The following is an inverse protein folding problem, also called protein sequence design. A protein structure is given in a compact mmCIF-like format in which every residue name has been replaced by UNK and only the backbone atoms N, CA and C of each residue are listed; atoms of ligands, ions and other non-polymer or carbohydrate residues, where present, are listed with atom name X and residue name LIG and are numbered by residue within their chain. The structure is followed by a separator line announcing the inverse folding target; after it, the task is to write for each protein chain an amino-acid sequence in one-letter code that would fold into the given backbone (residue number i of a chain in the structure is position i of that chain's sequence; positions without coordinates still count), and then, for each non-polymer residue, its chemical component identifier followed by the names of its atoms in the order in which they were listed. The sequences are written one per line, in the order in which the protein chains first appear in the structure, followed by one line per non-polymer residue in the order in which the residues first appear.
data_IF_813971251025
#
_entry.id   IF_813971251025
#
_cell.length_a   1.000
_cell.length_b   1.000
_cell.length_c   1.000
_cell.angle_alpha   90.00
_cell.angle_beta   90.00
_cell.angle_gamma   90.00
#
_symmetry.space_group_name_H-M   'P 1'
#
loop_
_entity.id
_entity.type
_entity.pdbx_description
1 polymer ?
#
# COMPACT_ATOMS: atom_id res chain seq x y z
N UNK A 1 62.56 -31.77 -29.84
CA UNK A 1 61.57 -31.99 -28.42
C UNK A 1 61.22 -30.63 -27.87
N UNK A 2 60.36 -30.87 -27.00
CA UNK A 2 58.92 -30.31 -26.43
C UNK A 2 58.95 -29.04 -27.16
N UNK A 3 56.92 -29.46 -27.56
CA UNK A 3 55.86 -28.45 -27.68
C UNK A 3 55.48 -28.01 -26.63
N UNK A 4 55.16 -26.43 -26.07
CA UNK A 4 54.46 -25.84 -24.84
C UNK A 4 53.39 -25.07 -25.44
N UNK A 5 52.54 -26.08 -25.16
CA UNK A 5 51.20 -25.40 -24.97
C UNK A 5 50.67 -24.33 -24.10
N UNK A 6 50.77 -22.96 -24.42
CA UNK A 6 50.51 -21.90 -23.29
C UNK A 6 48.51 -22.73 -23.75
N UNK A 7 48.15 -23.01 -22.37
CA UNK A 7 46.95 -22.91 -22.33
C UNK A 7 46.32 -21.90 -21.54
N UNK A 8 45.49 -21.19 -22.29
CA UNK A 8 44.77 -19.64 -21.24
C UNK A 8 43.74 -20.16 -21.28
N UNK A 9 43.24 -20.44 -19.91
CA UNK A 9 42.39 -20.56 -19.32
C UNK A 9 41.51 -19.33 -19.61
N UNK A 10 39.99 -19.72 -19.62
CA UNK A 10 39.02 -19.12 -19.25
C UNK A 10 38.88 -17.47 -18.98
N UNK A 11 38.39 -16.75 -19.60
CA UNK A 11 37.67 -15.22 -18.71
C UNK A 11 36.19 -16.08 -18.65
N UNK A 12 35.67 -16.39 -17.60
CA UNK A 12 34.08 -16.60 -17.72
C UNK A 12 33.65 -15.13 -17.85
N UNK A 13 33.00 -14.64 -18.15
CA UNK A 13 31.93 -13.49 -18.25
C UNK A 13 30.82 -14.05 -17.27
N UNK A 14 31.32 -13.45 -16.00
CA UNK A 14 30.31 -13.22 -14.38
C UNK A 14 28.88 -12.19 -15.84
N UNK A 15 28.51 -12.93 -15.70
CA UNK A 15 26.84 -12.39 -16.05
C UNK A 15 26.22 -12.13 -15.03
N UNK A 16 26.12 -10.53 -14.36
CA UNK A 16 26.26 -10.23 -13.05
C UNK A 16 24.31 -10.44 -13.31
N UNK A 17 24.42 -12.04 -12.31
CA UNK A 17 23.00 -11.27 -11.56
C UNK A 17 22.15 -10.32 -10.94
N UNK A 18 21.95 -8.86 -11.42
CA UNK A 18 21.10 -8.33 -11.03
C UNK A 18 20.07 -9.25 -10.72
N UNK A 19 19.75 -9.28 -9.79
CA UNK A 19 18.57 -9.25 -8.57
C UNK A 19 18.04 -7.88 -8.53
N UNK A 20 17.52 -7.57 -9.96
CA UNK A 20 16.69 -6.43 -10.03
C UNK A 20 15.52 -7.39 -9.40
N UNK A 21 15.36 -5.98 -7.83
CA UNK A 21 13.72 -6.18 -7.14
C UNK A 21 13.29 -5.93 -8.43
N UNK A 22 12.66 -6.84 -9.12
CA UNK A 22 11.40 -6.50 -10.07
C UNK A 22 10.27 -5.27 -9.97
N UNK A 23 10.30 -4.65 -10.32
CA UNK A 23 8.96 -3.78 -10.40
C UNK A 23 7.91 -4.38 -10.26
N UNK A 24 7.06 -4.73 -8.94
CA UNK A 24 6.47 -5.43 -8.72
C UNK A 24 5.36 -4.86 -9.65
N UNK A 25 5.24 -5.54 -10.97
CA UNK A 25 4.17 -5.15 -12.05
C UNK A 25 2.94 -6.15 -11.52
N UNK A 26 2.20 -5.19 -10.73
CA UNK A 26 0.82 -6.55 -10.76
C UNK A 26 -0.30 -6.02 -9.17
N UNK A 27 0.39 -4.45 -8.67
CA UNK A 27 -0.54 -3.92 -7.22
C UNK A 27 -0.91 -2.85 -8.04
N UNK A 28 -2.47 -3.85 -8.43
CA UNK A 28 -3.60 -2.83 -8.16
C UNK A 28 -4.40 -2.44 -7.58
N UNK A 29 -4.39 -1.02 -7.46
CA UNK A 29 -5.11 -0.47 -5.87
C UNK A 29 -4.59 1.52 -5.84
N UNK A 30 -4.62 1.80 -4.64
CA UNK A 30 -4.06 3.08 -4.02
C UNK A 30 -2.63 2.83 -3.88
N UNK A 31 -2.17 3.81 -3.78
CA UNK A 31 -0.37 4.52 -3.17
C UNK A 31 -0.71 4.99 -2.12
N UNK A 32 -1.36 5.06 -0.82
CA UNK A 32 -0.84 5.48 0.48
C UNK A 32 -0.45 4.81 0.92
N UNK A 33 0.25 5.88 2.28
CA UNK A 33 1.29 5.42 3.21
C UNK A 33 0.75 6.30 4.29
N UNK A 34 0.35 5.63 4.91
CA UNK A 34 -0.04 6.18 6.61
C UNK A 34 1.37 6.83 7.43
N UNK A 35 2.49 6.25 7.21
CA UNK A 35 3.43 6.94 7.58
C UNK A 35 4.22 8.21 7.53
N UNK A 36 4.05 8.63 6.36
CA UNK A 36 4.27 9.79 5.60
C UNK A 36 3.00 10.65 6.34
N UNK A 37 2.01 10.26 6.86
CA UNK A 37 0.62 11.64 7.02
C UNK A 37 0.31 11.39 8.37
N UNK A 38 0.75 10.65 9.00
CA UNK A 38 -0.09 10.42 10.65
C UNK A 38 0.99 11.67 11.48
N UNK A 39 2.16 12.25 10.98
CA UNK A 39 3.05 13.25 11.46
C UNK A 39 2.41 14.58 10.88
N UNK A 40 1.48 14.67 10.10
CA UNK A 40 0.19 15.63 9.52
C UNK A 40 -1.06 15.93 9.47
N UNK A 41 -1.77 14.66 10.20
CA UNK A 41 -3.10 14.81 10.35
C UNK A 41 -3.30 13.04 11.19
N UNK A 42 -4.65 13.55 11.85
CA UNK A 42 -5.01 12.74 12.91
C UNK A 42 -5.99 11.60 11.92
N UNK A 43 -6.16 10.61 12.49
CA UNK A 43 -7.10 9.62 12.04
C UNK A 43 -8.35 10.35 11.53
N UNK A 44 -8.71 11.00 11.78
CA UNK A 44 -10.50 11.23 12.10
C UNK A 44 -10.65 12.45 11.18
N UNK A 45 -9.32 13.25 10.29
CA UNK A 45 -9.15 13.55 9.43
C UNK A 45 -9.58 13.18 7.87
N UNK A 46 -9.05 11.83 7.90
CA UNK A 46 -9.57 11.26 6.51
C UNK A 46 -10.82 9.94 6.90
N UNK A 47 -11.15 9.84 7.90
CA UNK A 47 -12.08 8.63 8.25
C UNK A 47 -13.12 8.99 9.14
N UNK A 48 -14.37 8.65 8.64
CA UNK A 48 -15.18 8.34 9.34
C UNK A 48 -15.81 7.42 9.78
N UNK A 49 -15.37 6.32 11.07
CA UNK A 49 -15.13 5.53 11.80
C UNK A 49 -14.30 4.36 10.76
N UNK A 50 -14.92 2.90 10.19
CA UNK A 50 -14.30 2.45 9.36
C UNK A 50 -14.44 2.61 7.85
N UNK A 51 -15.09 3.45 7.43
CA UNK A 51 -15.20 3.78 6.18
C UNK A 51 -13.91 4.53 5.52
N UNK A 52 -13.70 3.92 4.42
CA UNK A 52 -12.65 4.35 3.60
C UNK A 52 -12.55 5.74 3.17
N UNK A 53 -11.52 6.47 3.22
CA UNK A 53 -11.77 7.71 2.81
C UNK A 53 -12.11 8.26 0.97
N UNK A 54 -12.79 8.89 0.62
CA UNK A 54 -12.98 9.00 -0.08
C UNK A 54 -12.32 10.24 -1.30
N UNK A 55 -11.78 10.18 -2.50
CA UNK A 55 -11.61 12.01 -3.02
C UNK A 55 -11.42 13.07 -2.26
N UNK A 56 -12.54 13.55 -1.40
CA UNK A 56 -12.86 14.57 -0.79
C UNK A 56 -11.65 14.76 0.34
N UNK A 57 -11.61 13.53 1.15
CA UNK A 57 -10.79 13.65 2.03
C UNK A 57 -9.60 13.78 1.49
N UNK A 58 -8.69 13.40 0.42
CA UNK A 58 -7.52 13.75 0.29
C UNK A 58 -7.67 14.97 -0.51
N UNK A 59 -8.78 15.47 -1.46
CA UNK A 59 -9.10 16.70 -1.59
C UNK A 59 -8.89 18.19 -0.54
N UNK A 60 -8.74 17.88 0.66
CA UNK A 60 -8.98 18.66 2.02
C UNK A 60 -7.73 19.24 1.73
N UNK A 61 -5.99 18.47 1.18
CA UNK A 61 -5.11 18.81 1.57
C UNK A 61 -4.37 18.99 0.20
N UNK A 62 -4.99 17.74 -0.88
CA UNK A 62 -4.40 18.08 -2.21
C UNK A 62 -5.34 18.45 -3.22
N UNK A 63 -4.50 19.16 -4.41
CA UNK A 63 -5.57 19.95 -5.13
C UNK A 63 -5.70 18.29 -6.61
N UNK A 64 -6.94 17.69 -6.63
CA UNK A 64 -7.14 16.91 -7.21
C UNK A 64 -8.16 17.29 -8.15
N UNK A 65 -7.70 17.53 -9.39
CA UNK A 65 -8.65 17.91 -10.93
C UNK A 65 -9.21 16.69 -11.38
N UNK A 66 -10.26 16.74 -10.94
CA UNK A 66 -11.00 14.93 -11.64
C UNK A 66 -11.73 15.36 -12.65
N UNK A 67 -11.82 16.78 -13.22
CA UNK A 67 -12.68 16.96 -14.06
C UNK A 67 -11.08 17.14 -15.58
N UNK A 68 -9.99 17.06 -15.60
CA UNK A 68 -8.93 17.07 -15.96
C UNK A 68 -8.07 15.76 -15.88
N UNK A 69 -8.25 14.53 -15.66
CA UNK A 69 -7.09 13.88 -15.37
C UNK A 69 -6.27 13.80 -16.17
N UNK A 70 -5.20 13.58 -15.74
CA UNK A 70 -3.37 13.70 -16.17
C UNK A 70 -2.80 12.46 -15.56
N UNK A 71 -1.51 12.05 -15.64
CA UNK A 71 -0.41 11.81 -15.25
C UNK A 71 -0.17 11.67 -14.11
N UNK A 72 -0.69 12.58 -13.46
CA UNK A 72 -0.69 13.32 -11.94
C UNK A 72 -1.91 12.29 -10.88
N UNK A 73 -3.06 11.77 -11.55
CA UNK A 73 -3.98 10.98 -11.11
C UNK A 73 -3.28 9.42 -10.55
N UNK A 74 -1.43 9.04 -11.74
CA UNK A 74 -1.26 7.71 -11.13
C UNK A 74 -0.24 8.26 -9.85
N UNK A 75 0.18 9.68 -9.49
CA UNK A 75 0.64 9.19 -8.12
C UNK A 75 -0.01 8.88 -7.16
N UNK A 76 -1.19 8.72 -6.82
CA UNK A 76 -1.78 7.73 -6.21
C UNK A 76 -2.65 6.42 -7.16
N UNK A 77 -3.31 6.63 -7.76
CA UNK A 77 -3.56 5.76 -8.44
C UNK A 77 -2.70 4.68 -9.31
N UNK A 78 -2.92 3.21 -9.08
CA UNK A 78 -1.64 2.65 -9.49
C UNK A 78 -2.76 1.82 -11.09
N UNK A 79 -3.70 1.75 -11.18
CA UNK A 79 -4.02 1.73 -12.44
C UNK A 79 -6.08 1.63 -12.42
N UNK A 80 -6.56 1.85 -13.28
CA UNK A 80 -8.19 2.37 -13.40
C UNK A 80 -9.52 1.62 -14.05
N UNK A 81 -9.42 0.03 -13.08
CA UNK A 81 -10.98 -0.20 -12.80
C UNK A 81 -11.22 -1.12 -11.39
N UNK A 82 -11.68 -0.70 -10.42
CA UNK A 82 -12.37 -1.38 -9.43
C UNK A 82 -13.45 -1.89 -8.74
N UNK A 83 -13.68 -2.94 -8.46
CA UNK A 83 -14.11 -3.60 -7.76
C UNK A 83 -13.27 -4.11 -6.39
N UNK A 84 -13.60 -3.82 -5.40
CA UNK A 84 -13.23 -4.77 -3.81
C UNK A 84 -14.04 -5.44 -3.57
N UNK A 85 -13.70 -6.65 -3.46
CA UNK A 85 -14.80 -7.46 -2.56
C UNK A 85 -13.95 -7.57 -1.09
N UNK A 86 -14.63 -7.15 -0.34
CA UNK A 86 -13.98 -7.35 1.27
C UNK A 86 -14.61 -8.73 1.19
N UNK A 87 -13.44 -9.50 1.48
CA UNK A 87 -13.81 -10.96 1.85
C UNK A 87 -13.53 -10.95 3.57
N UNK A 88 -15.15 -10.56 4.14
CA UNK A 88 -15.23 -11.00 5.18
C UNK A 88 -14.93 -11.93 5.66
N UNK A 89 -14.39 -12.71 7.20
CA UNK A 89 -14.03 -13.52 7.61
C UNK A 89 -15.85 -14.26 7.52
N UNK A 90 -15.94 -15.63 7.00
CA UNK A 90 -17.19 -15.98 7.05
C UNK A 90 -17.69 -16.36 8.24
N UNK A 91 -17.26 -16.16 9.54
CA UNK A 91 -17.94 -16.38 11.11
C UNK A 91 -17.43 -15.47 12.26
N UNK A 92 -18.71 -14.54 12.80
CA UNK A 92 -19.24 -14.49 13.69
C UNK A 92 -20.73 -14.34 13.86
N UNK A 93 -21.39 -15.32 13.49
CA UNK A 93 -23.00 -14.99 13.18
C UNK A 93 -23.82 -14.24 14.38
N UNK A 94 -22.99 -14.61 15.12
CA UNK A 94 -24.03 -13.48 16.68
C UNK A 94 -23.11 -12.59 17.16
N UNK A 95 -22.09 -12.39 16.78
CA UNK A 95 -21.32 -10.97 17.33
C UNK A 95 -20.96 -9.76 15.90
N UNK A 96 -21.74 -8.92 16.08
CA UNK A 96 -21.92 -7.55 15.44
C UNK A 96 -20.50 -6.74 16.21
N UNK A 97 -19.79 -5.81 15.40
CA UNK A 97 -18.74 -5.23 15.92
C UNK A 97 -19.63 -3.83 14.66
N UNK A 98 -19.19 -2.94 15.66
CA UNK A 98 -19.38 -1.38 14.89
C UNK A 98 -18.87 -0.45 15.69
N UNK A 99 -17.87 0.22 14.49
CA UNK A 99 -17.16 1.80 14.95
C UNK A 99 -17.67 2.74 15.58
N UNK A 100 -18.73 3.10 15.24
CA UNK A 100 -19.56 4.11 15.90
C UNK A 100 -19.48 4.00 17.37
N UNK A 101 -20.27 2.69 17.60
CA UNK A 101 -20.58 2.09 19.00
C UNK A 101 -18.95 2.31 20.25
N UNK A 102 -17.93 2.73 19.10
CA UNK A 102 -16.17 3.21 19.95
C UNK A 102 -15.71 3.85 19.26
N UNK A 103 -16.47 4.79 18.73
CA UNK A 103 -15.96 5.85 18.28
C UNK A 103 -15.05 7.22 19.39
N UNK A 104 -15.35 6.67 20.86
CA UNK A 104 -14.64 7.36 21.32
C UNK A 104 -13.45 6.67 22.46
N UNK A 105 -13.06 5.86 21.35
CA UNK A 105 -11.53 4.75 21.68
C UNK A 105 -10.60 5.13 20.79
N UNK A 106 -9.27 5.23 21.20
CA UNK A 106 -8.04 5.67 20.58
C UNK A 106 -8.15 4.56 19.75
N UNK A 107 -7.88 4.55 18.18
CA UNK A 107 -7.42 4.11 16.88
C UNK A 107 -6.78 3.02 16.89
N UNK A 108 -5.46 3.48 17.87
CA UNK A 108 -4.47 2.84 17.76
C UNK A 108 -4.45 1.44 18.79
N UNK A 109 -5.72 1.65 19.72
CA UNK A 109 -5.94 0.94 20.46
C UNK A 109 -6.11 -0.81 19.61
N UNK A 110 -6.91 -0.51 18.71
CA UNK A 110 -7.56 -1.75 17.54
C UNK A 110 -6.15 -1.84 16.78
N UNK A 111 -5.87 -0.40 16.45
CA UNK A 111 -5.00 -0.35 14.78
C UNK A 111 -3.74 -0.42 14.87
N UNK A 112 -2.79 -0.73 15.96
CA UNK A 112 -1.59 -0.51 16.83
C UNK A 112 -0.39 0.01 15.62
N UNK A 113 -0.48 -0.64 14.36
CA UNK A 113 0.31 -0.72 13.69
C UNK A 113 0.19 0.63 12.29
N UNK A 114 -0.93 0.94 12.19
CA UNK A 114 -1.78 1.44 11.23
C UNK A 114 -0.77 3.00 10.89
N UNK A 115 -0.60 3.34 12.00
CA UNK A 115 0.28 4.69 11.49
C UNK A 115 1.61 4.97 10.95
N UNK A 116 2.52 3.21 11.27
CA UNK A 116 3.39 3.02 10.90
C UNK A 116 3.59 2.13 9.27
N UNK A 117 2.53 1.92 8.79
CA UNK A 117 1.93 1.32 7.58
C UNK A 117 2.37 2.39 6.63
N UNK A 118 2.55 1.68 5.19
CA UNK A 118 2.83 2.14 4.35
C UNK A 118 2.26 1.11 3.21
N UNK A 119 0.49 0.71 3.34
CA UNK A 119 -0.32 0.39 2.58
C UNK A 119 -1.87 1.04 3.39
N UNK A 120 -1.92 1.19 2.00
CA UNK A 120 -3.39 1.93 2.28
C UNK A 120 -4.55 0.50 2.57
N UNK A 121 -4.19 -0.63 2.96
CA UNK A 121 -4.74 -1.78 2.89
C UNK A 121 -4.62 -2.45 4.39
N UNK A 122 -3.99 -1.37 5.20
CA UNK A 122 -3.76 -1.94 6.82
C UNK A 122 -4.72 -1.74 7.72
N UNK A 123 -5.85 -0.77 7.17
CA UNK A 123 -7.19 0.07 7.74
C UNK A 123 -8.13 -1.58 7.94
N UNK A 124 -7.84 -2.49 7.03
CA UNK A 124 -9.36 -3.07 6.70
C UNK A 124 -9.51 -4.06 7.72
N UNK A 125 -7.78 -4.66 8.74
CA UNK A 125 -8.30 -5.46 9.73
C UNK A 125 -7.05 -4.45 10.86
N UNK A 126 -7.18 -5.01 12.37
CA UNK A 126 -6.82 -4.59 13.50
C UNK A 126 -5.24 -5.44 13.35
N UNK A 127 -4.37 -4.89 13.88
CA UNK A 127 -2.66 -5.11 13.51
C UNK A 127 -2.33 -6.83 14.17
N UNK A 128 -1.88 -7.96 12.94
CA UNK A 128 -1.47 -9.03 13.46
C UNK A 128 -0.17 -8.82 13.73
#
# INVERSE_FOLDING_TARGET
MRRIRLRTTALAAGLALSLGLGCVTGLKGLRFDHKLHAGEAGCADCHTGAARPTHEACAACHEIDEKNPSDACLTCHTEGDYRVEAARPASYADVTFDHDAHADVDCARCHAGAATSTRASDSNLPGM
#
